data_IF_252696044481
#
_entry.id   IF_252696044481
#
_cell.length_a   1.000
_cell.length_b   1.000
_cell.length_c   1.000
_cell.angle_alpha   90.00
_cell.angle_beta   90.00
_cell.angle_gamma   90.00
#
_symmetry.space_group_name_H-M   'P 1'
#
loop_
_entity.id
_entity.type
_entity.pdbx_description
1 polymer ?
#
# COMPACT_ATOMS: atom_id res chain seq x y z
N UNK A 1 25.85 1.79 -3.49
CA UNK A 1 24.27 1.27 -4.59
C UNK A 1 23.93 0.94 -3.73
N UNK A 2 22.40 1.00 -3.78
CA UNK A 2 20.92 0.85 -3.16
C UNK A 2 20.82 -1.12 -3.65
N UNK A 3 20.65 -2.04 -2.90
CA UNK A 3 20.25 -2.95 -3.06
C UNK A 3 18.68 -3.21 -4.11
N UNK A 4 18.80 -3.72 -5.23
CA UNK A 4 17.54 -3.78 -6.21
C UNK A 4 16.01 -3.47 -5.27
N UNK A 5 15.87 -4.47 -4.78
CA UNK A 5 14.78 -4.15 -3.69
C UNK A 5 14.52 -2.97 -3.05
N UNK A 6 15.50 -2.21 -2.32
CA UNK A 6 15.44 -0.97 -1.80
C UNK A 6 15.24 -0.04 -2.43
N UNK A 7 15.48 -0.31 -4.11
CA UNK A 7 14.64 0.71 -5.02
C UNK A 7 13.70 0.77 -5.46
N UNK A 8 13.27 -0.62 -5.10
CA UNK A 8 11.64 -1.12 -5.83
C UNK A 8 10.76 -0.27 -4.77
N UNK A 9 11.41 -0.69 -3.55
CA UNK A 9 10.70 0.05 -2.57
C UNK A 9 10.55 1.40 -2.16
N UNK A 10 10.78 2.01 -2.62
CA UNK A 10 11.27 3.29 -2.76
C UNK A 10 9.97 3.49 -4.05
N UNK A 11 10.27 3.29 -5.45
CA UNK A 11 9.55 3.58 -6.28
C UNK A 11 7.91 3.65 -5.72
N UNK A 12 7.96 2.32 -4.95
CA UNK A 12 6.21 1.68 -4.56
C UNK A 12 6.06 3.31 -3.69
N UNK A 13 6.74 3.38 -2.43
CA UNK A 13 6.18 4.55 -1.85
C UNK A 13 6.41 5.73 -2.18
N UNK A 14 7.00 6.49 -3.28
CA UNK A 14 6.65 7.23 -3.87
C UNK A 14 5.21 7.13 -4.89
N UNK A 15 4.79 6.32 -5.61
CA UNK A 15 3.69 5.82 -6.27
C UNK A 15 2.42 5.92 -5.29
N UNK A 16 2.84 5.61 -4.17
CA UNK A 16 1.66 5.59 -3.07
C UNK A 16 0.97 6.74 -2.77
N UNK A 17 1.70 7.79 -2.84
CA UNK A 17 1.38 9.04 -2.28
C UNK A 17 0.37 9.74 -2.80
N UNK A 18 -0.30 10.20 -1.95
CA UNK A 18 0.22 11.11 -0.48
C UNK A 18 -0.16 10.43 0.41
N UNK A 19 -0.58 9.09 0.40
CA UNK A 19 -0.90 7.95 1.31
C UNK A 19 0.27 7.67 2.41
N UNK A 20 0.25 7.26 3.17
CA UNK A 20 1.22 6.75 4.29
C UNK A 20 1.77 5.69 4.02
N UNK A 21 2.69 4.60 3.70
CA UNK A 21 3.15 3.34 3.71
C UNK A 21 4.04 2.67 4.05
N UNK A 22 3.87 1.90 5.09
CA UNK A 22 4.90 0.93 5.49
C UNK A 22 5.32 -0.07 5.13
N UNK A 23 6.67 -0.36 4.76
CA UNK A 23 6.86 -1.72 3.98
C UNK A 23 7.80 -2.79 5.18
N UNK A 24 7.46 -4.14 5.12
CA UNK A 24 7.78 -4.79 5.90
C UNK A 24 8.50 -6.49 4.96
N UNK A 25 9.63 -6.23 5.06
CA UNK A 25 10.43 -7.27 3.95
C UNK A 25 10.64 -8.51 5.17
N UNK A 26 10.10 -9.49 4.64
CA UNK A 26 9.82 -10.89 5.27
C UNK A 26 10.48 -12.05 4.30
N UNK A 27 11.52 -12.09 4.57
CA UNK A 27 12.91 -13.35 3.41
C UNK A 27 12.12 -12.69 1.92
N UNK A 28 11.30 -13.75 1.34
CA UNK A 28 10.72 -13.59 0.01
C UNK A 28 9.61 -13.02 -0.06
N UNK A 29 9.25 -12.28 0.70
CA UNK A 29 7.45 -11.65 1.07
C UNK A 29 7.83 -10.42 1.44
N UNK A 30 6.98 -9.43 1.09
CA UNK A 30 6.82 -8.07 1.13
C UNK A 30 5.57 -7.94 2.02
N UNK A 31 5.04 -7.32 3.17
CA UNK A 31 3.24 -6.54 3.96
C UNK A 31 4.06 -5.11 3.62
N UNK A 32 3.10 -4.62 2.59
CA UNK A 32 3.14 -3.48 2.20
C UNK A 32 1.61 -3.00 3.14
N UNK A 33 1.42 -2.12 4.28
CA UNK A 33 0.45 -1.60 5.20
C UNK A 33 0.14 0.03 4.10
N UNK A 34 -0.54 -0.17 4.20
CA UNK A 34 -1.44 1.95 3.41
C UNK A 34 -2.11 2.26 4.56
N UNK A 35 -2.10 3.15 5.30
CA UNK A 35 -2.85 3.79 6.07
C UNK A 35 -3.38 5.01 5.43
N UNK A 36 -4.40 5.03 5.85
CA UNK A 36 -5.72 6.22 5.55
C UNK A 36 -5.90 7.16 6.88
N UNK A 37 -5.00 7.84 7.57
CA UNK A 37 -5.06 8.58 9.16
C UNK A 37 -4.79 7.57 10.09
N UNK A 38 -4.80 8.31 11.34
CA UNK A 38 -4.55 7.47 12.13
C UNK A 38 -5.73 6.49 12.92
N UNK A 39 -7.01 6.85 12.82
CA UNK A 39 -8.07 5.92 13.85
C UNK A 39 -8.41 4.67 12.19
N UNK A 40 -7.76 4.52 10.96
CA UNK A 40 -8.15 3.43 10.34
C UNK A 40 -7.42 2.54 10.11
N UNK A 41 -7.82 1.34 10.60
CA UNK A 41 -7.02 0.07 10.05
C UNK A 41 -6.46 -0.12 8.92
N UNK A 42 -5.13 -0.29 8.71
CA UNK A 42 -4.03 0.07 7.51
C UNK A 42 -4.43 -1.29 6.51
N UNK A 43 -4.66 -0.54 5.31
CA UNK A 43 -5.27 -2.10 4.40
C UNK A 43 -3.46 -2.51 4.38
N UNK A 44 -3.62 -3.86 4.67
CA UNK A 44 -2.66 -4.70 4.59
C UNK A 44 -2.74 -5.87 3.12
N UNK A 45 -1.42 -5.38 2.43
CA UNK A 45 -1.30 -6.47 1.18
C UNK A 45 0.70 -7.25 1.32
N UNK A 46 0.31 -8.33 1.51
CA UNK A 46 0.98 -9.58 1.35
C UNK A 46 1.48 -9.88 -0.25
N UNK A 47 2.75 -10.03 -0.43
CA UNK A 47 3.41 -10.07 -2.10
C UNK A 47 4.58 -10.62 -2.10
N UNK A 48 5.18 -11.62 -3.01
CA UNK A 48 6.16 -11.65 -3.14
C UNK A 48 7.25 -10.43 -3.96
N UNK A 49 8.60 -10.51 -3.47
CA UNK A 49 9.45 -9.39 -3.67
C UNK A 49 9.45 -9.34 -5.04
N UNK A 50 9.54 -10.26 -5.37
CA UNK A 50 9.60 -10.55 -7.38
C UNK A 50 8.72 -9.72 -7.86
N UNK A 51 7.59 -9.30 -7.29
CA UNK A 51 6.55 -8.19 -7.76
C UNK A 51 7.13 -7.15 -7.88
N UNK A 52 7.99 -6.73 -7.44
CA UNK A 52 8.28 -5.53 -7.05
C UNK A 52 9.87 -5.42 -7.84
N UNK A 53 10.40 -6.56 -8.81
CA UNK A 53 11.39 -6.19 -9.87
C UNK A 53 10.85 -5.63 -10.78
N UNK A 54 9.79 -5.61 -11.20
CA UNK A 54 9.63 -4.88 -12.12
C UNK A 54 8.43 -3.92 -12.18
N UNK A 55 8.58 -3.07 -12.96
CA UNK A 55 7.45 -1.56 -13.17
C UNK A 55 5.77 -2.46 -12.65
N UNK A 56 5.67 -3.41 -13.78
CA UNK A 56 4.35 -3.90 -14.35
C UNK A 56 3.68 -4.52 -12.71
N UNK A 57 4.41 -4.82 -11.75
CA UNK A 57 4.24 -5.71 -10.62
C UNK A 57 4.06 -4.66 -9.45
N UNK A 58 4.88 -3.29 -9.79
CA UNK A 58 4.51 -2.17 -8.80
C UNK A 58 3.22 -1.99 -9.09
N UNK A 59 3.28 -1.00 -10.36
CA UNK A 59 1.78 -0.36 -10.84
C UNK A 59 0.58 -1.59 -10.39
N UNK A 60 0.45 -2.80 -10.50
CA UNK A 60 -0.79 -3.72 -9.73
C UNK A 60 -0.91 -3.49 -8.47
N UNK A 61 0.72 -3.58 -7.92
CA UNK A 61 0.13 -3.53 -6.09
C UNK A 61 -0.01 -2.18 -6.22
N UNK A 62 0.19 -0.79 -6.64
CA UNK A 62 -0.15 0.43 -6.27
C UNK A 62 -1.98 0.41 -6.59
N UNK A 63 -2.22 -0.27 -8.04
CA UNK A 63 -3.78 -0.02 -8.41
C UNK A 63 -4.59 -0.54 -7.27
N UNK A 64 -4.26 -2.24 -6.72
CA UNK A 64 -4.84 -2.78 -6.07
C UNK A 64 -5.21 -1.97 -4.52
N UNK A 65 -3.99 -0.89 -4.06
CA UNK A 65 -3.86 -0.86 -2.81
C UNK A 65 -4.77 1.00 -2.93
N UNK A 66 -4.79 1.08 -4.01
CA UNK A 66 -5.86 2.37 -4.23
C UNK A 66 -7.50 2.24 -4.20
N UNK A 67 -7.41 0.97 -4.83
CA UNK A 67 -8.95 0.42 -4.85
C UNK A 67 -9.41 0.18 -3.68
N UNK A 68 -8.62 -0.92 -2.98
CA UNK A 68 -8.83 -1.36 -1.57
C UNK A 68 -9.59 0.25 -0.64
N UNK A 69 -8.37 1.18 -0.52
CA UNK A 69 -8.44 2.07 0.35
C UNK A 69 -9.64 3.30 -0.35
N UNK A 70 -10.33 2.99 -1.53
CA UNK A 70 -11.51 4.04 -2.34
C UNK A 70 -12.46 3.33 -1.18
N UNK A 71 -13.01 1.87 -1.24
CA UNK A 71 -14.11 1.29 -0.62
C UNK A 71 -13.72 1.36 0.96
N UNK A 72 -12.46 1.34 1.79
CA UNK A 72 -12.40 1.87 2.69
C UNK A 72 -12.70 3.01 3.60
N UNK A 73 -12.44 4.17 2.24
CA UNK A 73 -12.97 5.92 2.42
C UNK A 73 -14.37 5.97 2.50
N UNK A 74 -15.12 4.91 1.61
CA UNK A 74 -16.59 4.66 1.23
C UNK A 74 -16.98 4.56 2.29
N UNK A 75 -16.40 3.72 3.20
CA UNK A 75 -17.32 3.00 3.93
C UNK A 75 -17.22 3.99 5.48
N UNK A 76 -15.99 4.35 5.58
CA UNK A 76 -15.81 5.17 6.27
C UNK A 76 -16.82 6.57 6.39
N UNK A 77 -16.65 6.97 5.43
CA UNK A 77 -17.95 8.32 5.08
C UNK A 77 -18.94 8.14 5.36
N UNK A 78 -19.69 6.83 4.96
CA UNK A 78 -20.76 6.47 5.26
C UNK A 78 -21.37 6.17 6.91
N UNK A 79 -20.46 5.29 7.44
CA UNK A 79 -20.28 5.55 9.15
C UNK A 79 -20.41 6.78 9.57
N UNK A 80 -19.37 7.71 9.54
CA UNK A 80 -19.21 8.83 9.92
C UNK A 80 -20.53 9.89 9.71
N UNK A 81 -21.48 10.01 8.39
CA UNK A 81 -22.38 10.17 7.92
C UNK A 81 -23.62 10.23 8.86
N UNK A 82 -23.62 8.23 9.33
CA UNK A 82 -24.95 7.61 9.65
C UNK A 82 -24.62 7.79 11.23
N UNK A 83 -23.66 8.73 11.85
CA UNK A 83 -23.38 8.74 13.51
C UNK A 83 -23.35 10.60 14.21
N UNK A 84 -23.63 11.54 12.84
CA UNK A 84 -24.49 12.54 12.97
C UNK A 84 -26.01 12.97 12.61
#
# INVERSE_FOLDING_TARGET
MKPAAEQSLETLRQALKPLTAEFVVRGRMVEVRVHDGPDIEPYVVLLPLSKLENMRGISQVVLEARQHLAVSMARSRQHAASKD
#
